data_IF_382828420964
#
_entry.id   IF_382828420964
#
_cell.length_a   1.000
_cell.length_b   1.000
_cell.length_c   1.000
_cell.angle_alpha   90.00
_cell.angle_beta   90.00
_cell.angle_gamma   90.00
#
_symmetry.space_group_name_H-M   'P 1'
#
loop_
_entity.id
_entity.type
_entity.pdbx_description
1 polymer ?
#
# COMPACT_ATOMS: atom_id res chain seq x y z
N UNK A 1 -8.19 -8.44 -9.55
CA UNK A 1 -7.57 -7.45 -8.83
C UNK A 1 -7.17 -7.81 -7.49
N UNK A 2 -6.54 -8.15 -6.72
CA UNK A 2 -6.24 -8.19 -5.31
C UNK A 2 -5.28 -7.52 -4.78
N UNK A 3 -6.29 -6.74 -3.65
CA UNK A 3 -6.04 -5.60 -2.41
C UNK A 3 -5.22 -6.32 -1.67
N UNK A 4 -3.81 -5.36 -1.20
CA UNK A 4 -3.12 -6.58 0.00
C UNK A 4 -2.82 -4.59 1.15
N UNK A 5 -2.76 -5.09 2.14
CA UNK A 5 -2.76 -4.40 3.37
C UNK A 5 -0.98 -4.29 3.60
N UNK A 6 -0.52 -3.27 3.35
CA UNK A 6 1.23 -3.43 3.72
C UNK A 6 1.60 -2.71 5.34
N UNK A 7 2.91 -2.11 5.43
CA UNK A 7 2.92 -1.56 6.32
C UNK A 7 2.70 -0.21 6.92
N UNK A 8 2.49 0.28 8.00
CA UNK A 8 2.54 1.54 8.47
C UNK A 8 3.02 2.61 7.69
N UNK A 9 2.63 3.37 7.17
CA UNK A 9 3.27 4.72 6.29
C UNK A 9 3.61 5.78 6.96
N UNK A 10 3.60 6.28 7.93
CA UNK A 10 4.06 7.03 8.71
C UNK A 10 4.70 6.92 9.78
N UNK A 11 5.90 7.50 9.94
CA UNK A 11 6.77 7.43 11.22
C UNK A 11 6.30 8.27 12.21
N UNK A 12 6.08 7.93 14.01
CA UNK A 12 5.38 9.19 14.40
C UNK A 12 5.87 10.52 14.41
N UNK A 13 7.58 10.46 13.77
CA UNK A 13 7.54 11.64 13.77
C UNK A 13 6.99 12.71 12.69
N UNK A 14 6.78 12.09 11.42
CA UNK A 14 5.95 12.38 10.53
C UNK A 14 4.47 12.59 10.86
N UNK A 15 3.90 11.41 11.48
CA UNK A 15 2.46 11.80 12.10
C UNK A 15 2.44 12.71 13.02
N UNK A 16 3.26 13.69 13.76
CA UNK A 16 2.78 14.43 14.59
C UNK A 16 3.19 15.97 13.93
N UNK A 17 3.95 15.78 12.60
CA UNK A 17 4.21 16.92 11.96
C UNK A 17 2.94 17.56 11.22
N UNK A 18 2.37 16.22 10.77
CA UNK A 18 0.92 16.28 9.93
C UNK A 18 -0.23 16.90 10.84
N UNK A 19 -0.62 15.77 11.95
CA UNK A 19 -1.23 16.98 13.28
C UNK A 19 -1.23 18.04 13.62
N UNK A 20 0.25 18.11 13.30
CA UNK A 20 0.12 19.57 13.86
C UNK A 20 -0.56 20.98 12.91
N UNK A 21 -0.21 20.37 11.63
CA UNK A 21 -1.03 21.15 10.26
C UNK A 21 -2.08 20.95 10.33
N UNK A 22 -2.51 19.96 10.30
CA UNK A 22 -3.98 19.64 10.08
C UNK A 22 -4.47 20.22 11.28
N UNK A 23 -4.32 20.25 12.60
CA UNK A 23 -5.14 21.16 13.17
C UNK A 23 -5.19 22.29 13.13
N UNK A 24 -4.40 22.91 12.89
CA UNK A 24 -4.05 24.48 12.60
C UNK A 24 -5.52 24.67 11.61
N UNK A 25 -6.21 24.10 10.84
CA UNK A 25 -7.22 23.83 9.73
C UNK A 25 -8.63 23.08 10.54
N UNK A 26 -8.13 22.11 10.81
CA UNK A 26 -9.21 20.99 11.67
C UNK A 26 -8.92 20.66 12.90
N UNK A 27 -9.50 21.43 14.07
CA UNK A 27 -9.34 21.27 15.17
C UNK A 27 -9.44 20.11 15.39
N UNK A 28 -11.10 19.24 15.06
CA UNK A 28 -11.34 18.22 15.51
C UNK A 28 -10.84 16.87 14.93
N UNK A 29 -9.70 16.66 14.40
CA UNK A 29 -8.88 16.14 13.98
C UNK A 29 -7.92 15.42 15.25
N UNK A 30 -8.18 14.93 15.63
CA UNK A 30 -7.62 14.07 17.13
C UNK A 30 -6.02 13.27 16.77
N UNK A 31 -6.19 11.92 15.52
CA UNK A 31 -5.28 11.48 15.15
C UNK A 31 -5.17 10.87 13.59
N UNK A 32 -4.44 10.21 13.65
CA UNK A 32 -4.14 9.79 11.90
C UNK A 32 -3.72 9.03 11.84
N UNK A 33 -3.74 7.95 10.70
CA UNK A 33 -3.68 6.29 10.54
C UNK A 33 -3.62 6.61 8.98
N UNK A 34 -2.12 5.71 8.74
CA UNK A 34 -1.75 5.55 7.07
C UNK A 34 -1.12 4.25 7.10
N UNK A 35 -1.48 3.60 5.77
CA UNK A 35 -0.74 2.20 5.60
C UNK A 35 -0.44 2.44 4.12
N UNK A 36 0.28 1.28 3.53
CA UNK A 36 0.33 1.61 1.95
C UNK A 36 -0.41 0.10 1.58
N UNK A 37 -1.25 0.70 0.65
CA UNK A 37 -2.46 -0.54 0.62
C UNK A 37 -1.69 -0.86 -1.53
N UNK A 38 -1.77 -1.86 -1.48
CA UNK A 38 -1.32 -2.83 -3.10
C UNK A 38 -2.38 -3.14 -3.98
N UNK A 39 -2.57 -2.49 -5.15
CA UNK A 39 -3.29 -3.46 -5.78
C UNK A 39 -2.67 -4.09 -7.21
N UNK A 40 -3.00 -5.37 -6.99
CA UNK A 40 -2.81 -6.37 -7.78
C UNK A 40 -3.47 -6.62 -9.13
N UNK A 41 -2.94 -6.18 -10.05
CA UNK A 41 -3.68 -6.89 -11.40
C UNK A 41 -3.56 -8.06 -11.75
N UNK A 42 -4.40 -9.41 -11.97
CA UNK A 42 -3.74 -10.72 -11.58
C UNK A 42 -4.42 -11.03 -12.66
N UNK A 43 -3.47 -11.76 -13.98
CA UNK A 43 -3.84 -12.14 -15.57
C UNK A 43 -4.56 -13.22 -15.01
N UNK A 44 -3.76 -14.01 -14.27
CA UNK A 44 -4.99 -15.60 -13.63
C UNK A 44 -4.58 -15.54 -12.35
N UNK A 45 -5.17 -16.59 -11.19
CA UNK A 45 -5.71 -16.72 -10.41
C UNK A 45 -3.84 -17.23 -9.93
N UNK A 46 -3.41 -16.86 -8.78
CA UNK A 46 -2.23 -17.30 -7.96
C UNK A 46 -2.25 -18.45 -7.19
N UNK A 47 -1.60 -19.70 -7.26
CA UNK A 47 -1.43 -20.39 -6.47
C UNK A 47 -1.03 -20.31 -4.76
N UNK A 48 -1.31 -21.24 -3.70
CA UNK A 48 -1.32 -20.58 -2.70
C UNK A 48 0.44 -20.29 -2.24
N UNK A 49 1.40 -21.12 -2.88
CA UNK A 49 2.67 -20.60 -3.25
C UNK A 49 2.92 -19.31 -3.47
N UNK A 50 2.68 -18.63 -4.85
CA UNK A 50 2.42 -17.71 -5.11
C UNK A 50 1.93 -16.66 -4.34
N UNK A 51 0.90 -16.43 -3.70
CA UNK A 51 0.65 -15.62 -3.05
C UNK A 51 1.27 -15.54 -1.38
N UNK A 52 1.95 -16.99 -0.61
CA UNK A 52 2.85 -16.62 0.14
C UNK A 52 4.08 -15.69 -0.27
N UNK A 53 4.48 -15.83 -1.54
CA UNK A 53 5.44 -15.44 -1.57
C UNK A 53 5.44 -13.58 -2.30
N UNK A 54 4.04 -13.35 -2.55
CA UNK A 54 3.45 -12.04 -2.95
C UNK A 54 3.30 -10.69 -1.89
N UNK A 55 2.39 -12.30 -0.44
CA UNK A 55 2.56 -11.44 0.97
C UNK A 55 4.44 -11.30 1.77
N UNK A 56 4.74 -12.52 1.24
CA UNK A 56 6.32 -11.77 1.83
C UNK A 56 7.02 -10.55 1.34
N UNK A 57 6.81 -10.39 0.01
CA UNK A 57 7.55 -9.50 -0.84
C UNK A 57 6.92 -8.24 -0.81
N UNK A 58 5.81 -7.92 -0.02
CA UNK A 58 4.75 -6.92 -0.22
C UNK A 58 5.15 -6.69 1.71
N UNK A 59 5.46 -7.29 2.78
CA UNK A 59 5.37 -7.00 3.51
C UNK A 59 7.50 -6.63 3.83
N UNK A 60 7.11 -5.32 3.52
CA UNK A 60 8.60 -3.90 4.06
C UNK A 60 8.03 -2.73 4.58
N UNK A 61 8.99 -2.27 5.18
CA UNK A 61 8.94 -1.42 6.44
C UNK A 61 8.74 -1.40 7.58
N UNK A 62 9.16 -0.82 8.74
CA UNK A 62 9.06 -1.14 10.19
C UNK A 62 7.91 -1.51 10.35
N UNK A 63 8.32 -2.78 11.13
CA UNK A 63 6.55 -3.59 12.43
C UNK A 63 6.37 -2.17 13.39
N UNK A 64 5.64 -1.73 12.57
CA UNK A 64 4.46 -0.38 13.58
C UNK A 64 3.46 -1.57 13.88
N UNK A 65 2.67 -1.77 14.79
CA UNK A 65 1.90 -2.54 15.03
C UNK A 65 0.49 -2.41 14.24
N UNK A 66 -0.03 -3.11 13.24
CA UNK A 66 -1.56 -2.91 12.67
C UNK A 66 -2.34 -2.21 13.35
N UNK A 67 -2.87 -1.15 13.20
CA UNK A 67 -4.21 -0.92 14.21
C UNK A 67 -5.35 -0.53 12.77
N UNK A 68 -6.54 -1.11 13.97
CA UNK A 68 -8.07 -1.25 13.15
C UNK A 68 -7.95 0.50 13.10
N UNK A 69 -8.32 0.69 11.54
CA UNK A 69 -8.64 1.94 11.01
C UNK A 69 -9.92 2.26 11.71
N UNK A 70 -10.16 3.04 12.50
CA UNK A 70 -11.19 4.44 12.84
C UNK A 70 -11.48 5.56 13.02
N UNK A 71 -12.77 6.12 12.01
CA UNK A 71 -13.42 7.26 11.77
C UNK A 71 -13.38 6.73 10.22
N UNK A 72 -12.55 8.28 9.10
CA UNK A 72 -13.04 8.57 7.99
C UNK A 72 -11.60 7.99 7.17
N UNK A 73 -11.91 7.39 6.14
CA UNK A 73 -11.19 6.68 5.66
C UNK A 73 -10.76 7.35 4.17
N UNK A 74 -9.31 7.78 3.85
CA UNK A 74 -9.02 8.33 2.81
C UNK A 74 -8.04 7.90 1.97
N UNK A 75 -8.42 7.09 0.69
CA UNK A 75 -7.57 7.08 -0.34
C UNK A 75 -6.66 7.81 -1.29
N UNK A 76 -5.41 7.20 -1.09
CA UNK A 76 -4.52 8.66 -1.56
C UNK A 76 -4.17 7.40 -3.37
N UNK A 77 -4.39 7.75 -4.00
CA UNK A 77 -3.76 6.90 -5.89
C UNK A 77 -3.19 7.82 -6.39
N UNK A 78 -2.10 7.46 -7.42
CA UNK A 78 -1.65 7.92 -8.90
C UNK A 78 -3.04 8.47 -9.14
N UNK A 79 -2.97 9.63 -9.96
CA UNK A 79 -3.58 9.72 -11.23
C UNK A 79 -4.35 8.41 -11.90
N UNK A 80 -5.69 8.41 -12.47
CA UNK A 80 -5.97 7.71 -12.87
C UNK A 80 -4.71 7.89 -14.65
N UNK A 81 -4.71 6.56 -14.84
CA UNK A 81 -3.95 7.11 -16.36
C UNK A 81 -1.93 7.18 -16.29
N UNK A 82 -1.66 7.60 -14.85
CA UNK A 82 -0.16 7.63 -14.38
C UNK A 82 0.27 6.56 -13.64
N UNK A 83 1.28 6.00 -14.18
CA UNK A 83 2.21 4.92 -13.38
C UNK A 83 2.77 5.54 -12.59
N UNK A 84 3.07 5.27 -11.52
CA UNK A 84 4.01 5.72 -10.62
C UNK A 84 5.63 4.77 -10.71
N UNK A 85 6.22 5.55 -10.70
CA UNK A 85 7.35 4.78 -10.44
C UNK A 85 8.03 3.24 -9.67
N UNK A 86 7.20 3.73 -8.53
CA UNK A 86 6.97 2.75 -7.68
C UNK A 86 6.07 1.43 -8.29
N UNK A 87 5.10 1.70 -9.66
CA UNK A 87 4.55 0.42 -10.41
C UNK A 87 5.45 0.00 -11.06
N UNK A 88 6.51 0.02 -11.59
CA UNK A 88 6.97 -1.13 -12.39
C UNK A 88 7.83 -2.33 -12.00
N UNK A 89 6.97 -3.13 -12.07
CA UNK A 89 7.18 -4.50 -12.48
C UNK A 89 5.04 -5.71 -13.01
N UNK A 90 4.29 -4.96 -13.09
CA UNK A 90 3.15 -5.90 -13.04
C UNK A 90 2.94 -5.98 -14.86
N UNK A 91 4.30 -5.44 -15.68
CA UNK A 91 3.62 -6.27 -17.40
C UNK A 91 4.55 -6.58 -18.09
N UNK A 92 5.99 -7.22 -17.53
CA UNK A 92 6.39 -7.98 -17.91
C UNK A 92 7.20 -9.26 -18.33
N UNK A 93 6.28 -10.32 -17.15
CA UNK A 93 6.36 -11.41 -16.70
C UNK A 93 5.55 -11.99 -17.76
N UNK A 94 5.06 -12.00 -18.85
CA UNK A 94 4.44 -12.76 -19.65
C UNK A 94 5.12 -13.39 -21.51
N UNK A 95 6.34 -13.03 -21.20
CA UNK A 95 7.30 -13.87 -22.04
C UNK A 95 8.55 -13.96 -22.23
N UNK A 96 8.64 -15.20 -21.14
CA UNK A 96 9.91 -16.44 -21.28
C UNK A 96 9.15 -17.70 -21.93
N UNK A 97 8.93 -17.94 -22.91
CA UNK A 97 7.92 -19.04 -23.36
C UNK A 97 9.00 -20.56 -22.86
N UNK A 98 7.94 -21.41 -22.26
CA UNK A 98 8.99 -22.60 -21.96
C UNK A 98 9.72 -23.02 -24.04
N UNK A 99 10.84 -23.49 -23.33
CA UNK A 99 11.49 -24.09 -23.96
C UNK A 99 11.07 -25.87 -23.33
N UNK A 100 11.04 -26.39 -25.06
CA UNK A 100 10.54 -28.01 -25.05
C UNK A 100 10.99 -28.85 -24.31
#
# INVERSE_FOLDING_TARGET
MLILRGAPALSAFRKSRILTTLRAEAPHIHDIYAEYVHFVDLVASLSEADHGTLEALLQYGPSALPCDPTGQSLLVVPRPGTLSPWSPWLRLISTSANPM
#
